data_IF_981837200827
#
_entry.id   IF_981837200827
#
_cell.length_a   1.000
_cell.length_b   1.000
_cell.length_c   1.000
_cell.angle_alpha   90.00
_cell.angle_beta   90.00
_cell.angle_gamma   90.00
#
_symmetry.space_group_name_H-M   'P 1'
#
loop_
_entity.id
_entity.type
_entity.pdbx_description
1 polymer ?
#
# COMPACT_ATOMS: atom_id res chain seq x y z
N UNK A 1 -52.21 20.59 -23.21
CA UNK A 1 -51.95 19.67 -24.30
C UNK A 1 -50.53 20.44 -24.43
N UNK A 2 -49.37 19.57 -25.23
CA UNK A 2 -48.30 19.83 -26.02
C UNK A 2 -47.36 20.55 -25.77
N UNK A 3 -45.96 20.27 -25.00
CA UNK A 3 -44.81 19.69 -25.78
C UNK A 3 -43.85 20.47 -26.09
N UNK A 4 -42.53 20.78 -25.40
CA UNK A 4 -41.52 21.58 -26.40
C UNK A 4 -40.18 20.85 -25.36
N UNK A 5 -39.99 19.53 -26.26
CA UNK A 5 -38.88 19.23 -26.48
C UNK A 5 -37.42 19.96 -25.85
N UNK A 6 -36.67 19.93 -25.08
CA UNK A 6 -35.38 19.76 -24.25
C UNK A 6 -34.59 19.28 -25.02
N UNK A 7 -33.88 19.77 -25.92
CA UNK A 7 -32.97 19.22 -26.66
C UNK A 7 -31.33 18.09 -26.27
N UNK A 8 -31.27 17.23 -25.61
CA UNK A 8 -30.40 16.40 -25.92
C UNK A 8 -28.99 16.72 -27.32
N UNK A 9 -28.00 16.97 -27.21
CA UNK A 9 -26.89 15.92 -27.71
C UNK A 9 -26.04 15.35 -26.79
N UNK A 10 -26.30 14.05 -26.71
CA UNK A 10 -25.54 12.70 -26.19
C UNK A 10 -24.48 12.65 -27.01
N UNK A 11 -23.21 13.37 -26.21
CA UNK A 11 -21.68 13.03 -27.37
C UNK A 11 -21.41 12.04 -26.63
N UNK A 12 -21.46 10.55 -27.58
CA UNK A 12 -20.52 9.41 -26.84
C UNK A 12 -19.33 9.78 -27.65
N UNK A 13 -18.23 9.88 -27.10
CA UNK A 13 -17.12 9.73 -27.51
C UNK A 13 -16.26 8.41 -27.27
N UNK A 14 -16.70 7.42 -27.55
CA UNK A 14 -15.74 5.83 -27.59
C UNK A 14 -14.13 6.37 -27.88
N UNK A 15 -13.46 6.48 -26.73
CA UNK A 15 -11.94 6.01 -27.28
C UNK A 15 -11.14 4.72 -26.49
N UNK A 16 -10.85 3.66 -27.85
CA UNK A 16 -10.66 2.86 -27.83
C UNK A 16 -9.30 2.20 -26.76
N UNK A 17 -9.03 1.31 -26.17
CA UNK A 17 -8.07 0.89 -25.08
C UNK A 17 -6.97 0.23 -25.82
N UNK A 18 -5.84 0.74 -26.44
CA UNK A 18 -4.99 0.07 -26.95
C UNK A 18 -4.29 -0.83 -26.11
N UNK A 19 -4.14 -1.82 -25.46
CA UNK A 19 -3.29 -2.71 -24.59
C UNK A 19 -2.18 -2.98 -25.89
N UNK A 20 -1.04 -2.32 -25.48
CA UNK A 20 0.67 -2.66 -25.56
C UNK A 20 1.36 -4.00 -24.74
N UNK A 21 0.59 -4.70 -24.78
CA UNK A 21 1.65 -5.91 -24.37
C UNK A 21 3.02 -6.03 -24.48
N UNK A 22 4.09 -5.20 -23.78
CA UNK A 22 5.26 -5.29 -24.04
C UNK A 22 6.00 -5.74 -22.38
N UNK A 23 6.08 -7.31 -22.84
CA UNK A 23 6.81 -8.29 -21.62
C UNK A 23 8.50 -8.07 -22.07
N UNK A 24 9.25 -7.67 -20.92
CA UNK A 24 10.65 -7.97 -21.18
C UNK A 24 11.22 -8.05 -20.08
N UNK A 25 11.12 -9.05 -19.30
CA UNK A 25 12.04 -9.39 -17.94
C UNK A 25 14.03 -8.87 -18.20
N UNK A 26 14.39 -8.11 -17.28
CA UNK A 26 15.63 -8.11 -17.34
C UNK A 26 16.10 -8.00 -15.77
N UNK A 27 16.15 -9.44 -15.41
CA UNK A 27 16.92 -9.27 -14.12
C UNK A 27 18.40 -8.54 -14.22
N UNK A 28 18.78 -7.65 -13.48
CA UNK A 28 19.70 -7.47 -13.77
C UNK A 28 20.29 -7.92 -12.39
N UNK A 29 20.77 -8.83 -12.19
CA UNK A 29 21.54 -9.10 -10.34
C UNK A 29 23.50 -8.56 -10.59
N UNK A 30 23.40 -8.06 -10.01
CA UNK A 30 25.12 -7.94 -9.43
C UNK A 30 25.98 -7.23 -10.72
N UNK A 31 26.29 -6.22 -10.05
CA UNK A 31 28.04 -5.59 -9.95
C UNK A 31 28.22 -3.90 -9.45
N UNK A 32 28.60 -3.40 -8.98
CA UNK A 32 29.76 -4.03 -7.08
C UNK A 32 29.73 -3.04 -6.47
N UNK A 33 30.58 -3.30 -5.50
CA UNK A 33 30.88 -2.71 -4.21
C UNK A 33 31.84 -1.42 -4.81
N UNK A 34 31.87 -0.28 -3.77
CA UNK A 34 31.84 -0.25 -2.40
C UNK A 34 32.13 1.93 -2.06
N UNK A 35 32.47 2.81 -0.94
CA UNK A 35 32.24 2.41 0.64
C UNK A 35 31.49 3.17 1.24
N UNK A 36 31.31 3.01 2.54
CA UNK A 36 31.22 4.00 3.84
C UNK A 36 30.43 5.15 3.67
N UNK A 37 29.21 5.45 4.92
CA UNK A 37 28.97 6.27 5.05
C UNK A 37 27.83 5.86 6.25
N UNK A 38 28.89 5.83 8.19
CA UNK A 38 27.85 5.27 8.78
C UNK A 38 26.99 5.93 9.28
N UNK A 39 25.60 5.84 9.12
CA UNK A 39 24.83 6.46 10.66
C UNK A 39 24.13 5.59 11.15
N UNK A 40 24.67 5.17 12.40
CA UNK A 40 23.81 5.33 13.15
C UNK A 40 22.38 5.40 13.78
N UNK A 41 21.53 4.93 13.30
CA UNK A 41 20.02 5.16 13.93
C UNK A 41 19.94 4.48 14.49
N UNK A 42 20.12 4.98 15.80
CA UNK A 42 19.24 4.30 17.28
C UNK A 42 17.80 4.10 16.88
N UNK A 43 17.34 2.87 16.93
CA UNK A 43 16.13 2.54 16.74
C UNK A 43 15.58 2.80 17.85
N UNK A 44 14.94 3.62 18.68
CA UNK A 44 13.98 4.03 19.80
C UNK A 44 13.61 2.68 20.28
N UNK A 45 13.56 2.76 21.67
CA UNK A 45 12.79 1.49 22.23
C UNK A 45 11.52 2.51 22.48
N UNK A 46 10.47 1.39 21.98
CA UNK A 46 9.22 1.18 21.66
C UNK A 46 8.67 -0.10 21.95
N UNK A 47 8.10 -0.31 23.18
CA UNK A 47 7.57 -1.49 23.31
C UNK A 47 6.59 -2.20 22.29
N UNK A 48 6.85 -3.72 21.84
CA UNK A 48 6.21 -4.39 21.31
C UNK A 48 6.88 -5.34 19.85
N UNK A 49 8.34 -5.47 20.23
CA UNK A 49 8.68 -6.76 19.26
C UNK A 49 9.34 -7.57 19.91
N UNK A 50 8.10 -8.69 19.41
CA UNK A 50 8.65 -10.12 19.22
C UNK A 50 9.96 -10.39 18.51
N UNK A 51 10.85 -10.84 19.39
CA UNK A 51 12.26 -11.07 19.15
C UNK A 51 12.36 -11.79 17.86
N UNK A 52 12.00 -12.32 17.95
CA UNK A 52 11.78 -13.83 16.23
C UNK A 52 11.35 -13.19 14.95
N UNK A 53 11.34 -12.10 14.40
CA UNK A 53 10.84 -11.21 13.46
C UNK A 53 11.09 -10.84 12.42
N UNK A 54 11.40 -12.28 11.28
CA UNK A 54 12.47 -11.82 9.92
C UNK A 54 14.01 -12.14 10.34
N UNK A 55 13.95 -13.71 10.13
CA UNK A 55 15.83 -14.25 9.34
C UNK A 55 16.39 -13.94 8.04
N UNK A 56 17.27 -13.37 8.04
CA UNK A 56 17.90 -13.35 6.95
C UNK A 56 18.60 -14.92 6.39
N UNK A 57 18.33 -15.16 4.95
CA UNK A 57 18.50 -16.57 4.79
C UNK A 57 19.87 -16.64 4.62
N UNK A 58 19.98 -18.26 4.61
CA UNK A 58 21.25 -18.93 4.75
C UNK A 58 22.20 -18.97 3.29
N UNK A 59 23.52 -18.07 3.28
CA UNK A 59 24.31 -18.46 1.93
C UNK A 59 24.08 -19.86 1.81
N UNK A 60 24.44 -19.92 -0.12
CA UNK A 60 24.55 -21.28 -0.64
C UNK A 60 25.72 -21.57 -0.65
N UNK A 61 26.14 -23.12 -0.54
CA UNK A 61 27.52 -23.52 -1.07
C UNK A 61 27.99 -23.90 -2.13
N UNK A 62 29.45 -23.55 -2.05
CA UNK A 62 30.27 -23.61 -3.52
C UNK A 62 30.23 -25.28 -3.86
N UNK A 63 30.19 -25.19 -5.04
CA UNK A 63 30.62 -26.43 -5.57
C UNK A 63 31.76 -26.72 -5.98
N UNK A 64 32.23 -27.95 -5.85
CA UNK A 64 33.69 -28.40 -6.14
C UNK A 64 33.58 -29.56 -7.13
N UNK A 65 35.15 -29.27 -8.08
CA UNK A 65 35.25 -30.23 -8.85
C UNK A 65 34.62 -29.83 -10.43
N UNK A 66 34.19 -29.01 -10.42
CA UNK A 66 33.40 -28.31 -11.98
C UNK A 66 31.97 -28.38 -11.87
N UNK A 67 31.62 -28.56 -10.43
CA UNK A 67 30.26 -28.80 -10.07
C UNK A 67 29.72 -27.54 -9.48
N UNK A 68 28.23 -27.22 -9.96
CA UNK A 68 27.37 -25.95 -9.29
C UNK A 68 27.31 -26.07 -7.98
N UNK A 69 27.36 -24.85 -7.46
CA UNK A 69 27.16 -25.06 -6.19
C UNK A 69 25.56 -25.45 -6.07
N UNK A 70 25.07 -25.49 -4.34
CA UNK A 70 23.93 -25.37 -3.70
C UNK A 70 23.25 -24.00 -3.69
N UNK A 71 22.18 -23.88 -3.95
CA UNK A 71 21.89 -22.26 -3.68
C UNK A 71 21.35 -22.02 -2.62
N UNK A 72 21.57 -20.91 -1.59
CA UNK A 72 21.33 -20.74 -0.53
C UNK A 72 20.29 -20.86 0.00
N UNK A 73 19.10 -21.07 1.18
CA UNK A 73 18.02 -21.00 1.59
C UNK A 73 17.29 -19.11 2.14
N UNK A 74 15.76 -19.28 1.46
CA UNK A 74 15.55 -17.93 1.19
C UNK A 74 15.37 -17.56 2.84
N UNK A 75 15.70 -16.06 3.29
CA UNK A 75 15.18 -15.92 4.43
C UNK A 75 14.00 -15.82 4.87
N UNK A 76 13.17 -15.56 6.44
CA UNK A 76 11.73 -15.52 6.34
C UNK A 76 11.31 -14.01 6.34
N UNK A 77 10.36 -13.83 5.91
CA UNK A 77 9.84 -12.55 5.49
C UNK A 77 9.20 -11.90 6.96
N UNK A 78 10.19 -10.62 7.01
CA UNK A 78 9.51 -9.93 8.06
C UNK A 78 8.12 -9.85 8.58
N UNK A 79 8.44 -9.49 10.23
CA UNK A 79 7.15 -9.34 10.32
C UNK A 79 6.57 -7.59 10.32
N UNK A 80 6.55 -7.26 8.88
CA UNK A 80 5.04 -5.97 9.04
C UNK A 80 4.12 -6.45 9.49
N UNK A 81 3.51 -6.22 10.45
CA UNK A 81 1.60 -5.91 10.46
C UNK A 81 0.98 -4.91 9.32
N UNK A 82 0.35 -5.04 9.11
CA UNK A 82 -0.30 -3.86 8.39
C UNK A 82 -0.53 -2.92 9.49
N UNK A 83 -0.84 -3.41 10.68
CA UNK A 83 -1.15 -2.31 11.60
C UNK A 83 0.36 -1.26 12.11
N UNK A 84 1.53 -2.21 12.04
CA UNK A 84 2.57 -1.21 11.60
C UNK A 84 2.51 -0.16 10.67
N UNK A 85 2.34 -0.95 9.30
CA UNK A 85 1.61 0.86 8.34
C UNK A 85 0.56 1.32 8.44
N UNK A 86 0.08 1.53 9.71
CA UNK A 86 -1.49 2.44 9.78
C UNK A 86 -0.44 3.78 10.01
N UNK A 87 -1.26 4.90 9.28
CA UNK A 87 -0.74 6.14 9.50
C UNK A 87 -0.62 6.52 11.43
N UNK A 88 0.81 6.91 11.44
CA UNK A 88 1.05 7.91 12.82
C UNK A 88 0.73 8.92 12.78
N UNK A 89 -0.46 9.28 12.97
CA UNK A 89 -0.94 11.34 12.72
C UNK A 89 -2.24 11.28 12.97
N UNK A 90 -2.83 11.80 13.49
CA UNK A 90 -3.95 12.10 14.26
C UNK A 90 -5.03 12.34 12.76
N UNK A 91 -6.20 12.31 13.45
CA UNK A 91 -7.51 12.20 12.32
C UNK A 91 -7.30 13.59 11.15
N UNK A 92 -6.87 14.59 12.05
CA UNK A 92 -7.30 16.22 11.29
C UNK A 92 -6.02 15.90 10.57
N UNK A 93 -5.26 15.48 10.38
CA UNK A 93 -4.06 15.12 9.32
C UNK A 93 -4.11 13.88 8.22
N UNK A 94 -4.88 12.98 8.42
CA UNK A 94 -5.52 11.67 7.70
C UNK A 94 -5.97 12.28 5.89
N UNK A 95 -4.75 12.18 5.25
CA UNK A 95 -5.32 12.12 3.49
C UNK A 95 -6.25 11.04 3.31
N UNK A 96 -7.06 10.94 2.14
CA UNK A 96 -7.67 9.63 1.27
C UNK A 96 -6.87 8.79 1.52
N UNK A 97 -5.68 8.92 1.30
CA UNK A 97 -4.55 7.67 0.97
C UNK A 97 -4.38 7.00 2.23
N UNK A 98 -4.90 7.70 3.35
CA UNK A 98 -4.59 7.42 5.02
C UNK A 98 -6.03 6.84 5.37
N UNK A 99 -7.10 7.44 4.73
CA UNK A 99 -8.00 6.64 4.94
C UNK A 99 -8.52 5.29 4.09
N UNK A 100 -7.66 4.86 3.11
CA UNK A 100 -7.35 3.69 1.95
C UNK A 100 -6.56 2.47 2.96
N UNK A 101 -5.81 3.33 3.91
CA UNK A 101 -4.82 2.19 4.31
C UNK A 101 -5.25 1.25 5.63
N UNK A 102 -6.19 2.52 6.43
CA UNK A 102 -6.85 2.48 7.59
C UNK A 102 -8.14 1.18 7.37
N UNK A 103 -8.83 1.67 5.99
CA UNK A 103 -9.91 0.50 5.71
C UNK A 103 -9.25 -0.55 5.23
N UNK A 104 -8.05 -0.97 4.66
CA UNK A 104 -7.59 -1.91 3.83
C UNK A 104 -7.19 -2.97 5.57
N UNK A 105 -6.27 -2.10 5.94
CA UNK A 105 -5.78 -2.99 7.83
C UNK A 105 -7.22 -3.40 8.59
N UNK A 106 -9.01 -2.42 8.58
CA UNK A 106 -9.70 -3.59 8.70
C UNK A 106 -10.51 -4.67 8.24
N UNK A 107 -10.37 -4.45 6.98
CA UNK A 107 -10.93 -5.23 5.83
C UNK A 107 -10.30 -6.88 5.92
N UNK A 108 -8.83 -6.74 5.89
CA UNK A 108 -7.96 -7.82 6.40
C UNK A 108 -7.77 -8.09 7.61
N UNK A 109 -8.19 -7.77 8.89
CA UNK A 109 -8.22 -8.28 9.91
C UNK A 109 -6.94 -8.24 11.06
N UNK A 110 -6.31 -6.91 10.17
CA UNK A 110 -5.29 -6.83 11.08
C UNK A 110 -5.25 -5.67 12.04
N UNK A 111 -6.99 -5.03 12.13
CA UNK A 111 -6.89 -3.58 13.04
C UNK A 111 -9.03 -4.31 13.11
N UNK A 112 -9.44 -3.92 14.37
CA UNK A 112 -10.87 -3.55 14.56
C UNK A 112 -11.01 -2.43 13.70
N UNK A 113 -12.52 -1.80 13.13
CA UNK A 113 -13.24 -0.87 13.18
C UNK A 113 -13.19 0.13 14.36
N UNK A 114 -13.36 -0.80 15.76
CA UNK A 114 -13.11 -0.04 17.23
C UNK A 114 -12.11 0.51 17.75
N UNK A 115 -10.77 -0.60 17.36
CA UNK A 115 -9.37 -0.18 17.56
C UNK A 115 -8.60 1.67 16.59
N UNK A 116 -9.24 1.17 15.54
CA UNK A 116 -9.08 2.29 13.97
C UNK A 116 -9.61 3.60 14.91
N UNK A 117 -11.33 3.35 15.41
CA UNK A 117 -11.90 4.29 15.43
C UNK A 117 -11.02 4.99 17.03
N UNK A 118 -10.69 4.72 18.04
CA UNK A 118 -10.03 4.62 19.19
C UNK A 118 -8.64 5.50 18.85
N UNK A 119 -7.85 4.87 17.81
CA UNK A 119 -6.79 5.25 17.22
C UNK A 119 -6.52 6.43 17.15
N UNK A 120 -7.48 7.31 15.71
CA UNK A 120 -7.93 8.05 15.30
C UNK A 120 -8.27 9.27 15.82
N UNK A 121 -9.19 8.68 17.28
CA UNK A 121 -10.08 9.76 17.73
C UNK A 121 -11.44 9.75 17.16
N UNK A 122 -11.80 8.82 16.16
CA UNK A 122 -13.46 9.51 15.10
C UNK A 122 -14.56 8.35 15.60
N UNK A 123 -15.73 8.38 15.66
CA UNK A 123 -16.39 7.47 15.90
C UNK A 123 -16.60 6.59 15.30
N UNK A 124 -16.89 5.49 15.80
CA UNK A 124 -17.04 3.81 14.86
C UNK A 124 -17.27 4.24 13.18
N UNK A 125 -18.94 4.87 13.86
CA UNK A 125 -19.63 4.72 12.51
C UNK A 125 -18.53 5.78 11.07
N UNK A 126 -17.51 6.34 11.67
CA UNK A 126 -17.15 6.96 10.50
C UNK A 126 -15.99 6.41 9.54
N UNK A 127 -15.57 5.47 10.75
CA UNK A 127 -14.80 4.02 10.23
C UNK A 127 -15.70 3.51 9.22
N UNK A 128 -16.91 2.67 9.73
CA UNK A 128 -17.72 1.92 8.69
C UNK A 128 -18.14 2.86 7.27
N UNK A 129 -17.88 4.15 7.30
CA UNK A 129 -18.81 5.10 6.89
C UNK A 129 -17.20 5.03 5.09
N UNK A 130 -15.73 4.97 5.57
CA UNK A 130 -15.15 4.90 5.10
C UNK A 130 -14.68 3.30 4.28
N UNK A 131 -14.96 2.66 4.99
CA UNK A 131 -15.25 1.32 4.32
C UNK A 131 -16.20 1.15 3.11
N UNK A 132 -17.52 2.02 3.59
CA UNK A 132 -18.53 2.03 2.65
C UNK A 132 -18.18 2.45 1.57
N UNK A 133 -17.44 3.67 1.59
CA UNK A 133 -17.13 4.77 0.55
C UNK A 133 -15.75 3.90 -0.42
N UNK A 134 -14.87 3.03 0.26
CA UNK A 134 -13.98 2.07 -0.27
C UNK A 134 -14.54 0.99 -1.06
N UNK A 135 -15.54 0.51 -0.80
CA UNK A 135 -16.30 -0.54 -1.38
C UNK A 135 -17.21 -0.26 -2.40
N UNK A 136 -17.49 1.13 -2.84
CA UNK A 136 -18.76 1.34 -3.87
C UNK A 136 -17.85 2.12 -4.45
N UNK A 137 -16.14 2.57 -4.17
CA UNK A 137 -15.77 3.23 -5.21
C UNK A 137 -15.69 4.56 -5.10
N UNK A 138 -15.92 4.97 -4.25
CA UNK A 138 -16.23 6.71 -4.44
C UNK A 138 -15.59 7.15 -3.38
N UNK A 139 -14.21 7.55 -4.57
CA UNK A 139 -12.57 8.16 -3.87
C UNK A 139 -12.77 9.33 -4.56
N UNK A 140 -13.77 9.73 -5.16
CA UNK A 140 -13.94 11.59 -4.92
C UNK A 140 -14.40 12.34 -3.81
N UNK A 141 -14.67 11.65 -2.64
CA UNK A 141 -14.95 12.16 -1.61
C UNK A 141 -13.80 11.91 -0.46
N UNK A 142 -12.77 11.04 -1.05
CA UNK A 142 -11.15 11.01 -0.55
C UNK A 142 -10.43 12.00 -1.13
N UNK A 143 -10.28 12.40 -2.53
CA UNK A 143 -9.32 12.78 -3.29
C UNK A 143 -10.25 13.64 -4.36
N UNK A 144 -11.45 14.31 -3.91
CA UNK A 144 -11.61 15.48 -4.60
C UNK A 144 -12.25 16.84 -4.55
N UNK A 145 -11.88 17.70 -4.64
CA UNK A 145 -12.32 19.30 -5.07
C UNK A 145 -12.29 19.51 -3.34
N UNK A 146 -10.90 19.71 -2.54
CA UNK A 146 -10.86 20.54 -1.34
C UNK A 146 -9.71 19.45 -0.54
N UNK A 147 -9.38 18.13 -0.89
CA UNK A 147 -8.54 17.41 -0.32
C UNK A 147 -7.37 17.54 -1.23
N UNK A 148 -5.93 17.80 -0.48
CA UNK A 148 -5.00 17.82 -1.56
C UNK A 148 -4.04 16.68 -1.63
N UNK A 149 -5.11 15.82 -1.98
CA UNK A 149 -4.27 14.45 -2.04
C UNK A 149 -4.38 13.71 -3.86
N UNK A 150 -3.34 14.02 -4.61
CA UNK A 150 -3.48 12.78 -5.89
C UNK A 150 -4.19 12.07 -5.93
N UNK A 151 -5.23 11.40 -6.89
CA UNK A 151 -5.49 9.85 -7.17
C UNK A 151 -4.56 8.92 -6.62
N UNK A 152 -4.55 7.84 -6.18
CA UNK A 152 -3.82 6.66 -5.58
C UNK A 152 -3.47 5.92 -7.08
N UNK A 153 -4.26 6.45 -7.99
CA UNK A 153 -4.60 5.33 -9.48
C UNK A 153 -3.60 6.36 -10.71
N UNK A 154 -3.55 7.67 -10.16
CA UNK A 154 -2.72 8.74 -11.26
C UNK A 154 -1.22 8.76 -11.43
N UNK A 155 -0.55 7.87 -12.09
CA UNK A 155 0.90 8.24 -12.34
C UNK A 155 1.27 8.78 -13.72
#
# INVERSE_FOLDING_TARGET
MSRSLWRRPLVLAMASVAFATGGSYAAQAAQSAAPGSGHVAGAGHVTGRSPDCGEGGRGGEGGRGGEPGKPGEPGRPGCSRIGDLLPDKPEGALSGADKVRIVLAVMSGHTTGAEAAEKYGVPKEEVDSWERQFLNGDWLAWFGQGGEGAFPFCW
#
